data_IF_115798326904
#
_entry.id   IF_115798326904
#
_cell.length_a   1.000
_cell.length_b   1.000
_cell.length_c   1.000
_cell.angle_alpha   90.00
_cell.angle_beta   90.00
_cell.angle_gamma   90.00
#
_symmetry.space_group_name_H-M   'P 1'
#
loop_
_entity.id
_entity.type
_entity.pdbx_description
1 polymer ?
#
# COMPACT_ATOMS: atom_id res chain seq x y z
N UNK A 1 -64.74 -20.00 86.60
CA UNK A 1 -65.09 -19.93 85.38
C UNK A 1 -63.47 -20.01 84.58
N UNK A 2 -63.56 -21.29 84.01
CA UNK A 2 -62.28 -21.29 82.58
C UNK A 2 -62.45 -20.41 81.50
N UNK A 3 -61.53 -19.84 80.43
CA UNK A 3 -60.65 -20.76 80.24
C UNK A 3 -58.61 -20.61 79.67
N UNK A 4 -57.99 -20.78 79.34
CA UNK A 4 -57.03 -21.51 78.46
C UNK A 4 -56.45 -20.63 77.90
N UNK A 5 -55.13 -20.39 77.34
CA UNK A 5 -54.17 -20.83 76.35
C UNK A 5 -52.84 -20.97 76.61
N UNK A 6 -51.62 -21.44 76.03
CA UNK A 6 -51.54 -22.78 75.02
C UNK A 6 -50.29 -23.46 75.13
N UNK A 7 -49.63 -24.48 75.02
CA UNK A 7 -48.37 -24.88 74.95
C UNK A 7 -47.32 -24.08 73.96
N UNK A 8 -46.34 -24.92 73.74
CA UNK A 8 -45.22 -25.82 74.88
C UNK A 8 -44.00 -25.97 73.65
N UNK A 9 -42.79 -26.57 74.23
CA UNK A 9 -41.89 -27.23 73.27
C UNK A 9 -40.98 -25.97 72.59
N UNK A 10 -39.73 -25.82 73.02
CA UNK A 10 -38.40 -25.44 72.74
C UNK A 10 -37.07 -26.94 72.81
N UNK A 11 -36.31 -27.07 72.11
CA UNK A 11 -35.30 -27.97 72.18
C UNK A 11 -35.35 -29.49 71.74
N UNK A 12 -34.59 -29.26 70.28
CA UNK A 12 -34.25 -30.45 69.51
C UNK A 12 -33.28 -30.05 69.30
N UNK A 13 -31.88 -30.67 69.20
CA UNK A 13 -30.48 -30.52 68.81
C UNK A 13 -29.96 -30.09 67.50
N UNK A 14 -28.95 -29.40 66.96
CA UNK A 14 -28.54 -29.13 65.85
C UNK A 14 -27.77 -30.94 65.16
N UNK A 15 -27.98 -31.17 64.19
CA UNK A 15 -26.88 -32.01 63.16
C UNK A 15 -25.73 -31.76 63.27
N UNK A 16 -24.84 -32.22 63.30
CA UNK A 16 -23.58 -32.20 62.73
C UNK A 16 -23.44 -32.76 61.37
N UNK A 17 -22.47 -31.34 61.05
CA UNK A 17 -22.69 -31.75 59.31
C UNK A 17 -21.02 -32.70 59.01
N UNK A 18 -20.85 -33.29 57.89
CA UNK A 18 -19.58 -34.15 57.58
C UNK A 18 -18.17 -33.50 57.41
N UNK A 19 -17.68 -33.69 57.13
CA UNK A 19 -16.55 -33.17 56.70
C UNK A 19 -16.16 -32.90 55.51
N UNK A 20 -15.46 -32.00 54.65
CA UNK A 20 -15.50 -31.53 53.46
C UNK A 20 -14.26 -32.57 52.90
N UNK A 21 -14.94 -33.62 51.83
CA UNK A 21 -13.63 -33.91 51.19
C UNK A 21 -12.87 -33.57 50.35
N UNK A 22 -11.85 -33.64 50.60
CA UNK A 22 -10.58 -32.83 49.65
C UNK A 22 -10.72 -33.20 48.22
N UNK A 23 -11.87 -32.17 47.41
CA UNK A 23 -11.63 -32.32 46.23
C UNK A 23 -10.42 -31.46 45.28
N UNK A 24 -8.97 -32.51 44.89
CA UNK A 24 -7.80 -32.00 44.60
C UNK A 24 -8.57 -30.61 43.73
N UNK A 25 -8.02 -29.69 43.36
CA UNK A 25 -8.35 -28.75 42.43
C UNK A 25 -7.09 -28.43 41.65
N UNK A 26 -7.68 -29.34 40.31
CA UNK A 26 -6.99 -29.44 38.98
C UNK A 26 -7.14 -28.19 38.73
N UNK A 27 -5.65 -27.42 39.54
CA UNK A 27 -5.33 -26.35 38.90
C UNK A 27 -5.09 -26.38 37.51
N UNK A 28 -6.53 -25.02 36.61
CA UNK A 28 -6.06 -25.17 34.98
C UNK A 28 -4.88 -24.39 34.61
N UNK A 29 -3.37 -24.64 34.33
CA UNK A 29 -1.95 -23.86 34.10
C UNK A 29 -2.83 -23.26 32.65
N UNK A 30 -2.98 -21.83 33.38
CA UNK A 30 -3.14 -21.19 32.23
C UNK A 30 -1.88 -20.74 30.92
N UNK A 31 -2.03 -21.62 29.71
CA UNK A 31 -1.40 -21.92 28.61
C UNK A 31 -1.12 -20.09 28.14
N UNK A 32 0.37 -19.85 28.17
CA UNK A 32 0.95 -18.98 27.93
C UNK A 32 1.00 -18.77 26.33
N UNK A 33 1.49 -18.05 25.41
CA UNK A 33 1.87 -17.67 24.43
C UNK A 33 3.65 -18.27 24.42
N UNK A 34 4.52 -18.44 25.60
CA UNK A 34 5.57 -18.81 25.75
C UNK A 34 5.42 -19.48 25.91
N UNK A 35 4.04 -21.01 26.77
CA UNK A 35 4.40 -22.30 26.11
C UNK A 35 4.06 -23.18 25.12
N UNK A 36 4.12 -22.39 24.19
CA UNK A 36 3.95 -22.95 22.63
C UNK A 36 4.95 -23.04 22.58
N UNK A 37 5.24 -24.78 21.59
CA UNK A 37 6.24 -24.93 21.03
C UNK A 37 6.88 -23.91 20.03
N UNK A 38 8.37 -24.16 19.80
CA UNK A 38 8.84 -23.08 18.87
C UNK A 38 7.93 -22.81 17.06
N UNK A 39 7.63 -24.19 16.95
CA UNK A 39 7.40 -24.10 15.51
C UNK A 39 5.61 -23.28 15.11
N UNK A 40 5.01 -23.57 16.33
CA UNK A 40 3.71 -22.90 16.23
C UNK A 40 3.78 -21.70 16.76
N UNK A 41 4.62 -20.95 17.32
CA UNK A 41 5.28 -19.48 17.58
C UNK A 41 5.45 -18.72 16.69
N UNK A 42 5.99 -19.35 15.43
CA UNK A 42 7.08 -18.97 14.89
C UNK A 42 5.98 -18.55 13.56
N UNK A 43 4.76 -19.87 13.95
CA UNK A 43 3.77 -19.61 13.00
C UNK A 43 2.84 -18.39 13.30
N UNK A 44 2.27 -18.31 14.50
CA UNK A 44 2.06 -16.62 14.97
C UNK A 44 2.72 -15.90 14.43
N UNK A 45 4.02 -15.63 14.78
CA UNK A 45 5.16 -14.44 14.72
C UNK A 45 4.70 -14.47 12.60
N UNK A 46 4.64 -15.56 11.96
CA UNK A 46 4.90 -15.00 10.72
C UNK A 46 3.43 -14.34 10.27
N UNK A 47 2.46 -13.95 11.39
CA UNK A 47 0.91 -13.42 10.64
C UNK A 47 1.24 -12.55 10.81
N UNK A 48 2.13 -11.82 11.72
CA UNK A 48 2.37 -10.31 12.73
C UNK A 48 2.90 -9.58 11.05
N UNK A 49 2.93 -8.26 10.76
CA UNK A 49 3.17 -7.30 10.21
C UNK A 49 4.70 -6.65 10.54
N UNK A 50 5.45 -7.06 9.23
CA UNK A 50 6.98 -6.50 9.00
C UNK A 50 7.56 -5.49 10.86
N UNK A 51 6.79 -4.59 10.11
CA UNK A 51 6.46 -3.74 11.58
C UNK A 51 6.96 -3.81 12.77
N UNK A 52 5.67 -4.48 13.30
CA UNK A 52 5.49 -4.76 14.38
C UNK A 52 6.80 -6.02 15.08
N UNK A 53 6.82 -7.15 14.36
CA UNK A 53 8.24 -7.45 14.69
C UNK A 53 9.19 -7.06 15.02
N UNK A 54 9.61 -6.13 13.97
CA UNK A 54 11.03 -5.78 14.15
C UNK A 54 10.90 -4.15 15.57
N UNK A 55 10.16 -3.61 15.65
CA UNK A 55 9.57 -2.47 16.59
C UNK A 55 9.36 -3.28 18.31
N UNK A 56 8.39 -3.54 18.12
CA UNK A 56 7.87 -4.34 18.87
C UNK A 56 8.08 -5.84 19.70
N UNK A 57 7.92 -6.83 18.76
CA UNK A 57 8.16 -7.98 19.07
C UNK A 57 9.33 -8.39 19.63
N UNK A 58 10.24 -7.98 18.99
CA UNK A 58 11.85 -8.10 19.52
C UNK A 58 12.19 -6.94 20.52
N UNK A 59 11.07 -6.70 21.53
CA UNK A 59 11.43 -6.00 22.50
C UNK A 59 10.77 -6.92 23.79
N UNK A 60 9.34 -7.89 23.43
CA UNK A 60 9.07 -8.60 24.00
C UNK A 60 9.88 -9.00 25.57
N UNK A 61 10.85 -10.29 24.80
CA UNK A 61 11.46 -11.10 25.44
C UNK A 61 12.85 -11.46 24.69
N UNK A 62 13.66 -12.35 25.73
CA UNK A 62 14.91 -12.94 24.88
C UNK A 62 14.27 -13.44 23.59
N UNK A 63 13.77 -14.53 24.28
CA UNK A 63 12.74 -15.32 23.10
C UNK A 63 12.51 -15.13 22.28
N UNK A 64 11.48 -13.64 21.94
CA UNK A 64 10.83 -13.57 20.86
C UNK A 64 11.28 -12.63 20.01
N UNK A 65 12.76 -11.82 20.46
CA UNK A 65 13.58 -11.39 19.97
C UNK A 65 15.01 -12.90 19.29
N UNK A 66 14.56 -13.74 19.81
CA UNK A 66 15.57 -15.39 19.04
C UNK A 66 14.83 -15.33 17.46
N UNK A 67 13.41 -15.56 17.72
CA UNK A 67 12.46 -16.09 16.87
C UNK A 67 12.61 -15.30 16.02
N UNK A 68 12.34 -14.49 16.08
CA UNK A 68 12.24 -12.97 14.85
C UNK A 68 13.57 -12.20 14.40
N UNK A 69 14.60 -12.93 14.83
CA UNK A 69 15.67 -12.94 14.72
C UNK A 69 16.20 -14.26 13.35
N UNK A 70 15.56 -15.15 13.33
CA UNK A 70 15.85 -16.63 12.79
C UNK A 70 15.31 -16.20 11.34
N UNK A 71 15.74 -17.09 10.38
CA UNK A 71 15.58 -16.97 8.72
C UNK A 71 13.75 -17.57 8.69
N UNK A 72 14.16 -18.91 9.51
CA UNK A 72 12.45 -19.21 9.19
C UNK A 72 11.20 -18.66 9.28
N UNK A 73 10.99 -17.49 10.62
CA UNK A 73 10.23 -16.74 10.24
C UNK A 73 9.81 -15.55 9.06
N UNK A 74 10.85 -15.55 8.30
CA UNK A 74 11.18 -14.86 7.26
C UNK A 74 10.36 -15.62 5.92
N UNK A 75 10.94 -16.80 5.83
CA UNK A 75 10.65 -17.81 5.15
C UNK A 75 9.05 -17.89 5.28
N UNK A 76 8.39 -18.18 6.16
CA UNK A 76 6.73 -18.67 6.79
C UNK A 76 6.15 -17.05 6.08
N UNK A 77 6.65 -15.92 6.02
CA UNK A 77 5.83 -14.88 6.05
C UNK A 77 5.96 -14.74 4.38
N UNK A 78 7.36 -15.42 3.62
CA UNK A 78 7.61 -15.54 2.25
C UNK A 78 5.94 -16.39 1.31
N UNK A 79 6.18 -17.78 2.59
CA UNK A 79 5.33 -18.80 2.08
C UNK A 79 3.64 -17.96 1.95
N UNK A 80 3.18 -17.35 2.78
CA UNK A 80 1.73 -16.76 3.45
C UNK A 80 2.12 -15.53 1.77
N UNK A 81 2.59 -14.82 1.52
CA UNK A 81 2.55 -13.95 0.69
C UNK A 81 2.53 -14.70 -1.08
N UNK A 82 2.38 -15.99 -1.21
CA UNK A 82 2.54 -16.85 -1.73
C UNK A 82 4.09 -17.52 -2.90
N UNK A 83 4.95 -17.07 -2.00
CA UNK A 83 5.85 -18.04 -2.30
C UNK A 83 6.02 -19.63 -1.98
N UNK A 84 6.26 -20.16 -3.23
CA UNK A 84 6.28 -21.40 -3.35
C UNK A 84 8.23 -22.14 -3.42
N UNK A 85 8.51 -22.73 -1.74
CA UNK A 85 10.10 -22.96 -1.75
C UNK A 85 10.62 -24.08 -2.43
N UNK A 86 9.71 -24.68 -2.95
CA UNK A 86 9.97 -26.25 -3.23
C UNK A 86 11.10 -26.46 -4.62
N UNK A 87 11.36 -25.32 -5.01
CA UNK A 87 11.64 -24.87 -6.27
C UNK A 87 13.28 -23.87 -6.70
N UNK A 88 13.29 -23.66 -5.29
CA UNK A 88 15.05 -22.76 -5.32
C UNK A 88 16.36 -24.11 -5.35
N UNK A 89 16.50 -24.11 -6.82
CA UNK A 89 17.79 -24.81 -6.59
C UNK A 89 18.50 -24.02 -6.80
N UNK A 90 19.42 -23.62 -5.32
CA UNK A 90 20.31 -23.17 -5.07
C UNK A 90 20.77 -23.03 -3.48
N UNK A 91 22.06 -22.42 -3.54
CA UNK A 91 22.27 -22.45 -1.75
C UNK A 91 20.88 -21.74 -1.03
N UNK A 92 20.50 -22.07 -0.05
CA UNK A 92 19.31 -21.17 0.99
C UNK A 92 19.81 -20.15 0.99
N UNK A 93 18.75 -19.11 0.48
CA UNK A 93 19.05 -17.35 0.80
C UNK A 93 18.87 -17.06 2.19
N UNK A 94 19.67 -15.92 2.44
CA UNK A 94 18.96 -15.23 3.75
C UNK A 94 17.72 -15.24 3.65
N UNK A 95 16.89 -15.58 3.95
CA UNK A 95 15.24 -15.51 3.98
C UNK A 95 14.73 -14.01 4.33
N UNK A 96 15.51 -13.77 5.53
CA UNK A 96 15.38 -12.16 6.19
C UNK A 96 16.00 -11.68 4.94
N UNK A 97 17.30 -11.11 4.84
CA UNK A 97 17.47 -10.38 3.20
C UNK A 97 16.58 -10.28 2.33
N UNK A 98 16.44 -11.87 1.82
CA UNK A 98 15.62 -11.58 0.46
C UNK A 98 13.81 -11.19 0.97
N UNK A 99 13.43 -11.73 1.97
CA UNK A 99 11.71 -10.86 2.17
C UNK A 99 12.27 -9.26 2.96
N UNK A 100 13.06 -8.63 3.11
CA UNK A 100 13.58 -7.00 3.27
C UNK A 100 13.64 -6.81 1.92
N UNK A 101 14.27 -7.29 0.63
CA UNK A 101 14.73 -7.05 -0.43
C UNK A 101 13.10 -6.60 -0.79
N UNK A 102 12.27 -7.51 -0.61
CA UNK A 102 10.61 -7.45 -1.41
C UNK A 102 10.24 -6.46 -0.89
N UNK A 103 10.13 -6.06 0.10
CA UNK A 103 8.74 -5.33 0.89
C UNK A 103 9.18 -4.08 1.43
N UNK A 104 9.47 -2.99 0.71
CA UNK A 104 9.97 -1.90 1.11
C UNK A 104 9.80 -0.26 0.61
N UNK A 105 9.85 -0.34 -0.74
CA UNK A 105 9.96 0.76 -1.64
C UNK A 105 9.22 1.04 -3.04
N UNK A 106 9.00 2.23 -3.60
CA UNK A 106 8.01 2.40 -4.40
C UNK A 106 9.17 2.58 -5.41
N UNK A 107 9.51 1.56 -6.77
CA UNK A 107 9.81 1.10 -7.45
C UNK A 107 10.20 2.52 -8.62
N UNK A 108 8.99 3.55 -8.41
CA UNK A 108 9.18 4.50 -9.21
C UNK A 108 10.00 5.76 -8.41
N UNK A 109 10.73 6.30 -9.28
CA UNK A 109 11.54 7.66 -8.97
C UNK A 109 10.99 9.09 -9.02
N UNK A 110 11.15 9.76 -8.40
CA UNK A 110 10.73 11.19 -8.25
C UNK A 110 9.23 11.17 -8.61
N UNK A 111 8.28 10.53 -7.69
CA UNK A 111 6.29 10.04 -7.79
C UNK A 111 5.81 11.45 -7.75
N UNK A 112 6.62 12.03 -6.91
CA UNK A 112 6.03 13.72 -6.62
C UNK A 112 6.26 14.68 -7.32
N UNK A 113 7.31 15.19 -8.08
CA UNK A 113 8.26 15.88 -9.15
C UNK A 113 9.07 17.09 -8.33
N UNK A 114 9.05 16.52 -7.08
CA UNK A 114 10.25 17.15 -6.13
C UNK A 114 11.82 17.29 -6.60
N UNK A 115 11.71 16.60 -7.45
CA UNK A 115 13.27 16.29 -8.14
C UNK A 115 13.09 17.56 -9.95
N UNK A 116 12.13 17.87 -9.97
CA UNK A 116 11.58 18.46 -10.98
C UNK A 116 11.29 17.66 -11.90
N UNK A 117 11.45 17.24 -13.02
CA UNK A 117 10.93 16.59 -13.87
C UNK A 117 11.70 15.63 -14.24
N UNK A 118 13.38 15.49 -13.61
CA UNK A 118 14.20 14.16 -13.74
C UNK A 118 13.44 13.02 -13.99
N UNK A 119 14.02 11.87 -13.81
CA UNK A 119 13.85 10.52 -14.00
C UNK A 119 12.31 9.90 -14.76
N UNK A 120 11.86 10.71 -15.62
CA UNK A 120 10.40 10.37 -16.22
C UNK A 120 11.01 10.95 -17.95
N UNK A 121 10.42 10.14 -18.29
CA UNK A 121 10.83 10.34 -20.22
C UNK A 121 9.05 11.20 -20.35
N UNK A 122 9.50 12.93 -21.08
CA UNK A 122 8.70 13.11 -20.86
C UNK A 122 9.06 14.28 -21.80
N UNK A 123 8.34 15.70 -22.67
CA UNK A 123 8.43 16.67 -23.22
C UNK A 123 8.51 17.85 -21.99
N UNK A 124 9.43 18.15 -21.65
CA UNK A 124 9.67 19.03 -20.57
C UNK A 124 8.67 20.36 -20.99
N UNK A 125 8.06 20.50 -21.83
CA UNK A 125 7.32 21.96 -22.57
C UNK A 125 6.17 21.29 -22.11
N UNK A 126 5.69 19.80 -21.87
CA UNK A 126 4.44 19.39 -21.65
C UNK A 126 4.07 19.37 -20.04
N UNK A 127 5.52 20.04 -19.50
CA UNK A 127 5.16 19.26 -17.73
C UNK A 127 6.14 20.14 -17.44
N UNK A 128 5.15 20.58 -16.13
CA UNK A 128 5.99 21.27 -14.74
C UNK A 128 5.80 20.80 -13.77
N UNK A 129 6.48 20.88 -12.50
CA UNK A 129 6.60 20.29 -10.94
C UNK A 129 6.34 21.59 -10.46
N UNK A 130 5.14 21.45 -9.95
CA UNK A 130 4.44 22.56 -8.95
C UNK A 130 4.39 22.14 -7.23
N UNK A 131 4.48 23.24 -6.23
CA UNK A 131 4.20 23.54 -5.11
C UNK A 131 2.81 23.11 -5.03
N UNK A 132 2.32 22.31 -4.03
CA UNK A 132 0.78 22.20 -3.37
C UNK A 132 0.64 23.88 -2.39
N UNK A 133 -0.84 23.86 -2.38
CA UNK A 133 -1.23 25.01 -1.52
C UNK A 133 -0.37 25.61 -0.12
N UNK A 134 -0.21 24.63 0.67
CA UNK A 134 -0.11 24.81 1.98
C UNK A 134 1.73 24.01 2.43
N UNK A 135 2.27 25.35 3.17
CA UNK A 135 3.90 24.66 3.35
C UNK A 135 4.81 25.19 2.39
N UNK A 136 4.63 25.95 0.93
CA UNK A 136 5.06 26.51 0.89
C UNK A 136 6.81 26.89 1.56
N UNK A 137 7.96 26.35 0.71
CA UNK A 137 8.74 26.60 1.85
C UNK A 137 9.40 28.22 1.41
N UNK A 138 9.93 29.21 2.21
CA UNK A 138 10.09 30.15 2.32
C UNK A 138 10.88 30.71 0.95
N UNK A 139 10.33 31.49 -0.06
CA UNK A 139 11.46 31.87 -0.92
C UNK A 139 10.93 31.77 -2.13
N UNK A 140 9.83 30.10 -2.45
CA UNK A 140 9.34 29.85 -3.62
C UNK A 140 7.69 30.53 -3.18
N UNK A 141 7.34 30.03 -5.09
CA UNK A 141 5.96 30.58 -5.45
C UNK A 141 5.46 29.74 -6.07
N UNK A 142 4.42 29.60 -5.90
CA UNK A 142 3.25 28.08 -6.76
C UNK A 142 2.88 29.19 -8.60
N UNK A 143 3.38 28.58 -9.41
CA UNK A 143 2.88 29.02 -10.74
C UNK A 143 0.95 29.14 -10.93
N UNK A 144 0.61 28.53 -9.97
CA UNK A 144 -0.79 28.32 -10.28
C UNK A 144 -1.48 28.42 -8.58
N UNK A 145 -1.74 30.00 -8.36
CA UNK A 145 -2.19 30.25 -7.04
C UNK A 145 -4.02 29.70 -6.99
N UNK A 146 -4.52 29.67 -8.00
CA UNK A 146 -6.20 28.67 -7.92
C UNK A 146 -5.89 27.19 -8.35
N UNK A 147 -5.22 26.50 -8.78
CA UNK A 147 -4.72 24.96 -8.19
C UNK A 147 -4.91 24.74 -6.94
N UNK A 148 -6.07 23.88 -6.21
CA UNK A 148 -5.98 23.58 -5.42
C UNK A 148 -6.09 24.31 -4.06
N UNK A 149 -7.33 24.62 -3.50
CA UNK A 149 -7.94 25.45 -2.53
C UNK A 149 -7.71 25.26 -1.00
N UNK A 150 -7.48 24.12 -0.91
CA UNK A 150 -6.68 23.66 0.40
C UNK A 150 -5.99 22.39 0.13
N UNK A 151 -5.15 21.48 0.50
CA UNK A 151 -4.18 20.11 0.85
C UNK A 151 -5.14 19.51 1.72
N UNK A 152 -5.93 19.77 2.45
CA UNK A 152 -6.75 19.13 3.47
C UNK A 152 -8.04 18.63 2.52
N UNK A 153 -8.21 18.42 1.43
CA UNK A 153 -9.45 17.78 1.17
C UNK A 153 -8.22 16.50 -0.23
N UNK A 154 -7.06 16.42 -0.03
CA UNK A 154 -6.21 15.15 -0.81
C UNK A 154 -6.01 14.60 0.01
N UNK A 155 -5.62 13.40 -0.62
CA UNK A 155 -5.82 11.52 0.29
C UNK A 155 -4.33 11.30 0.04
N UNK A 156 -3.75 12.01 -0.45
CA UNK A 156 -2.32 12.02 -0.65
C UNK A 156 -1.77 12.09 0.96
N UNK A 157 -0.46 11.67 1.41
CA UNK A 157 -0.05 10.96 2.79
C UNK A 157 0.41 13.08 2.71
N UNK A 158 0.66 13.53 4.02
CA UNK A 158 1.04 14.60 4.42
C UNK A 158 2.65 15.24 3.97
N UNK A 159 3.57 14.14 4.17
CA UNK A 159 4.67 14.02 3.18
C UNK A 159 4.90 14.28 1.82
N UNK A 160 3.62 14.47 0.78
CA UNK A 160 3.85 15.30 -0.93
C UNK A 160 3.02 16.65 -0.58
N UNK A 161 3.90 17.23 -1.08
CA UNK A 161 4.29 18.46 -1.25
C UNK A 161 4.15 19.25 -2.64
N UNK A 162 4.72 18.25 -3.75
CA UNK A 162 5.03 18.75 -4.97
C UNK A 162 3.61 17.70 -5.74
N UNK A 163 3.65 18.08 -6.75
CA UNK A 163 2.97 17.33 -8.51
C UNK A 163 3.28 17.67 -9.73
N UNK A 164 3.50 16.93 -10.24
CA UNK A 164 3.56 17.40 -12.20
C UNK A 164 2.20 17.78 -12.31
N UNK A 165 1.82 18.37 -13.24
CA UNK A 165 1.58 19.61 -13.76
C UNK A 165 1.69 19.77 -15.46
N UNK A 166 -0.02 19.22 -16.19
CA UNK A 166 0.60 18.99 -17.61
C UNK A 166 0.50 20.80 -17.87
N UNK A 167 1.58 21.04 -18.79
CA UNK A 167 0.95 22.19 -19.76
C UNK A 167 0.54 22.82 -21.12
N UNK A 168 -0.32 22.95 -21.20
CA UNK A 168 -1.18 23.03 -22.35
C UNK A 168 -0.48 24.59 -23.18
N UNK A 169 0.23 23.94 -24.08
CA UNK A 169 0.99 25.04 -25.19
C UNK A 169 -0.39 25.38 -26.27
N UNK A 170 -0.28 27.00 -26.31
CA UNK A 170 -1.19 27.84 -27.56
C UNK A 170 -0.95 27.39 -28.73
N UNK A 171 0.01 26.05 -29.42
CA UNK A 171 0.05 26.34 -30.45
C UNK A 171 -0.92 25.01 -31.37
N UNK A 172 -2.10 24.82 -30.36
CA UNK A 172 -3.26 24.49 -30.52
C UNK A 172 -3.52 22.87 -31.82
N UNK A 173 -2.16 22.26 -31.53
CA UNK A 173 -2.19 21.04 -32.24
C UNK A 173 -2.11 19.63 -31.40
N UNK A 174 -1.82 20.07 -30.34
CA UNK A 174 -1.75 18.72 -29.01
C UNK A 174 -2.63 18.72 -28.22
N UNK A 175 -3.90 17.39 -28.18
CA UNK A 175 -4.71 17.62 -26.84
C UNK A 175 -4.51 16.57 -25.88
N UNK A 176 -3.45 15.92 -25.52
CA UNK A 176 -2.46 15.26 -24.63
C UNK A 176 -1.29 15.51 -24.61
N UNK A 177 -0.87 15.21 -23.09
CA UNK A 177 0.26 15.14 -22.98
C UNK A 177 0.80 13.56 -22.22
N UNK A 178 1.58 12.91 -22.29
CA UNK A 178 2.36 11.95 -21.32
C UNK A 178 3.70 11.66 -20.84
N UNK A 179 3.95 11.41 -19.74
CA UNK A 179 5.18 11.21 -18.98
C UNK A 179 5.14 9.29 -19.21
N UNK A 180 6.26 8.85 -19.04
CA UNK A 180 6.86 7.33 -18.86
C UNK A 180 7.73 7.45 -17.80
N UNK A 181 7.94 6.05 -17.05
CA UNK A 181 9.27 5.68 -16.13
C UNK A 181 9.58 3.92 -16.33
N UNK A 182 10.19 3.76 -17.37
CA UNK A 182 10.83 1.99 -17.13
C UNK A 182 11.58 1.69 -15.73
N UNK A 183 10.98 0.47 -15.41
CA UNK A 183 11.90 0.01 -14.05
C UNK A 183 12.45 -1.31 -14.48
N UNK A 184 13.78 -1.18 -14.79
CA UNK A 184 14.46 -2.56 -14.20
C UNK A 184 14.62 -3.44 -13.09
N UNK A 185 13.99 -4.43 -12.73
CA UNK A 185 13.43 -5.23 -11.57
C UNK A 185 14.75 -5.41 -11.13
N UNK A 186 15.76 -6.10 -12.08
CA UNK A 186 17.39 -6.02 -11.39
C UNK A 186 18.08 -4.96 -10.76
N UNK A 187 17.77 -4.07 -11.17
CA UNK A 187 18.58 -2.86 -10.73
C UNK A 187 17.99 -1.91 -9.33
N UNK A 188 16.74 -2.90 -8.99
CA UNK A 188 15.78 -2.70 -7.93
C UNK A 188 15.99 -3.94 -7.25
N UNK A 189 16.97 -4.99 -7.31
CA UNK A 189 17.54 -5.71 -6.40
C UNK A 189 16.66 -6.95 -5.98
N UNK A 190 15.42 -7.05 -7.11
CA UNK A 190 14.91 -8.09 -7.61
C UNK A 190 15.31 -8.94 -8.37
N UNK A 191 15.82 -10.33 -8.46
CA UNK A 191 16.65 -11.23 -9.34
C UNK A 191 15.23 -12.25 -10.10
N UNK A 192 15.97 -12.25 -11.42
CA UNK A 192 14.96 -12.71 -12.13
C UNK A 192 14.05 -14.05 -11.66
N UNK A 193 14.65 -15.16 -11.14
CA UNK A 193 14.53 -16.14 -10.35
C UNK A 193 13.00 -16.06 -9.63
N UNK A 194 13.48 -14.77 -8.80
CA UNK A 194 11.89 -14.05 -8.52
C UNK A 194 10.69 -14.33 -9.17
N UNK A 195 10.96 -13.47 -10.34
CA UNK A 195 9.92 -12.68 -11.70
C UNK A 195 9.78 -14.01 -12.09
N UNK A 196 10.24 -15.22 -12.08
CA UNK A 196 9.89 -16.41 -12.84
C UNK A 196 9.21 -17.66 -11.87
N UNK A 197 9.84 -17.85 -11.37
CA UNK A 197 9.51 -19.21 -10.55
C UNK A 197 8.49 -18.32 -9.60
N UNK A 198 8.82 -17.40 -8.48
CA UNK A 198 7.72 -16.70 -7.78
C UNK A 198 6.76 -15.75 -7.99
N UNK A 199 6.81 -15.28 -9.32
CA UNK A 199 6.09 -14.61 -9.61
C UNK A 199 4.80 -13.44 -8.94
N UNK A 200 5.13 -12.69 -7.83
CA UNK A 200 4.80 -11.86 -6.53
C UNK A 200 3.76 -10.99 -7.44
N UNK A 201 2.92 -10.69 -6.51
CA UNK A 201 2.24 -9.94 -6.85
C UNK A 201 2.85 -7.91 -7.03
N UNK A 202 2.15 -7.56 -8.14
CA UNK A 202 2.90 -6.43 -8.63
C UNK A 202 1.34 -5.56 -8.52
N UNK A 203 1.84 -4.41 -6.95
CA UNK A 203 0.74 -3.52 -7.30
C UNK A 203 0.88 -1.87 -7.53
N UNK A 204 0.25 -1.57 -8.93
CA UNK A 204 0.03 -0.37 -9.05
C UNK A 204 -0.83 0.57 -8.52
N UNK A 205 -0.05 2.07 -8.37
CA UNK A 205 -1.40 2.83 -7.89
C UNK A 205 -1.29 3.88 -8.24
N UNK A 206 -1.93 4.95 -9.07
CA UNK A 206 -1.71 6.49 -9.07
C UNK A 206 -3.05 7.21 -8.47
N UNK A 207 -2.81 8.13 -8.43
CA UNK A 207 -4.09 9.10 -8.35
C UNK A 207 -4.19 10.38 -9.22
N UNK A 208 -5.41 10.37 -9.04
CA UNK A 208 -5.04 11.91 -10.39
C UNK A 208 -6.01 13.05 -9.79
N UNK A 209 -6.00 14.46 -9.98
CA UNK A 209 -6.90 15.26 -9.94
C UNK A 209 -8.06 15.37 -11.36
N UNK A 210 -8.99 14.92 -11.03
CA UNK A 210 -10.49 14.83 -11.85
C UNK A 210 -10.74 16.16 -12.35
N UNK A 211 -10.54 16.17 -13.52
CA UNK A 211 -11.12 17.64 -13.63
C UNK A 211 -12.13 17.62 -14.99
N UNK A 212 -12.83 18.62 -15.14
CA UNK A 212 -13.88 18.93 -16.48
C UNK A 212 -13.43 18.69 -18.01
N UNK A 213 -13.34 18.29 -18.44
CA UNK A 213 -13.02 17.54 -20.06
C UNK A 213 -11.61 17.62 -20.64
N UNK A 214 -11.34 16.52 -19.87
CA UNK A 214 -10.15 15.72 -19.53
C UNK A 214 -10.37 14.55 -19.42
N UNK A 215 -9.31 13.80 -20.11
CA UNK A 215 -9.54 12.02 -19.82
C UNK A 215 -7.64 11.56 -19.15
N UNK A 216 -8.28 10.78 -18.26
CA UNK A 216 -6.84 10.25 -17.67
C UNK A 216 -6.64 8.74 -18.42
N UNK A 217 -5.54 8.60 -17.74
CA UNK A 217 -5.14 7.19 -18.78
C UNK A 217 -4.03 6.60 -18.24
N UNK A 218 -3.94 5.05 -17.71
CA UNK A 218 -3.03 4.80 -16.94
C UNK A 218 -2.63 3.33 -18.11
N UNK A 219 -1.52 3.38 -18.15
CA UNK A 219 -0.67 1.98 -19.00
C UNK A 219 0.04 1.66 -18.33
N UNK A 220 0.40 0.47 -17.49
CA UNK A 220 1.40 -0.32 -17.14
C UNK A 220 2.00 -1.55 -17.81
N UNK A 221 3.01 -2.22 -18.40
CA UNK A 221 3.20 -3.40 -19.02
C UNK A 221 4.07 -4.13 -18.44
N UNK A 222 4.26 -5.38 -18.32
CA UNK A 222 5.47 -6.15 -17.74
C UNK A 222 5.79 -6.63 -18.89
N UNK A 223 7.41 -6.21 -19.26
CA UNK A 223 8.14 -6.81 -19.93
C UNK A 223 9.10 -7.86 -19.89
N UNK A 224 9.67 -8.45 -21.22
CA UNK A 224 10.06 -9.52 -20.96
C UNK A 224 11.96 -9.17 -21.17
N UNK A 225 13.11 -9.36 -21.38
CA UNK A 225 14.34 -9.49 -21.47
C UNK A 225 14.46 -8.92 -23.31
N UNK A 226 13.61 -9.06 -23.77
CA UNK A 226 13.49 -8.64 -25.55
C UNK A 226 12.67 -7.40 -25.46
N UNK A 227 12.36 -6.77 -24.13
CA UNK A 227 10.88 -5.70 -24.35
C UNK A 227 9.74 -5.87 -24.88
N UNK A 228 9.53 -7.69 -25.18
CA UNK A 228 8.20 -8.25 -25.48
C UNK A 228 7.64 -7.97 -24.34
N UNK A 229 5.56 -7.30 -24.50
CA UNK A 229 4.62 -7.05 -23.88
C UNK A 229 4.34 -8.38 -23.49
N UNK A 230 4.76 -9.07 -22.00
CA UNK A 230 4.37 -10.44 -21.66
C UNK A 230 3.03 -10.34 -21.12
N UNK A 231 2.70 -8.68 -20.57
CA UNK A 231 1.50 -8.32 -19.97
C UNK A 231 0.82 -7.17 -19.95
N UNK A 232 -0.06 -6.12 -19.88
CA UNK A 232 -0.23 -5.46 -19.89
C UNK A 232 -2.16 -5.01 -18.96
N UNK A 233 -1.87 -3.44 -18.20
CA UNK A 233 -2.95 -2.93 -17.97
C UNK A 233 -3.35 -1.45 -19.14
N UNK A 234 -4.04 -1.17 -19.17
CA UNK A 234 -4.47 -0.06 -19.84
C UNK A 234 -6.30 0.27 -19.37
N UNK A 235 -6.35 1.48 -18.89
CA UNK A 235 -7.41 2.11 -18.48
C UNK A 235 -7.42 3.53 -19.33
N UNK A 236 -8.52 4.25 -19.78
CA UNK A 236 -9.05 5.20 -19.96
C UNK A 236 -10.02 5.66 -18.37
N UNK A 237 -10.17 6.96 -17.76
CA UNK A 237 -10.88 7.37 -16.95
C UNK A 237 -11.61 8.61 -17.92
N UNK A 238 -13.15 8.21 -17.95
CA UNK A 238 -13.74 9.04 -18.78
C UNK A 238 -14.45 9.62 -17.70
N UNK A 239 -14.87 10.95 -18.10
CA UNK A 239 -15.75 12.20 -17.29
C UNK A 239 -17.21 12.03 -17.89
N UNK A 240 -17.91 11.07 -17.92
CA UNK A 240 -19.45 10.89 -18.37
C UNK A 240 -20.09 12.36 -18.14
N UNK A 241 -20.41 12.75 -19.28
CA UNK A 241 -20.74 14.18 -19.32
C UNK A 241 -22.19 14.51 -18.99
N UNK A 242 -22.55 13.83 -17.59
CA UNK A 242 -24.11 13.74 -16.68
C UNK A 242 -24.31 14.55 -15.26
N UNK A 243 -23.06 14.16 -14.69
CA UNK A 243 -22.75 14.35 -13.46
C UNK A 243 -21.80 15.66 -13.26
N UNK A 244 -22.31 17.09 -12.30
CA UNK A 244 -21.19 17.82 -11.96
C UNK A 244 -19.93 17.50 -11.69
N UNK A 245 -18.98 17.72 -12.49
CA UNK A 245 -17.55 17.47 -12.28
C UNK A 245 -16.99 17.93 -10.83
N UNK A 246 -17.11 16.91 -9.87
CA UNK A 246 -16.08 16.90 -9.02
C UNK A 246 -15.01 17.17 -8.74
N UNK A 247 -14.25 18.35 -9.06
CA UNK A 247 -12.38 18.32 -8.76
C UNK A 247 -12.19 17.87 -8.11
N UNK A 248 -11.60 16.55 -7.91
CA UNK A 248 -11.17 16.05 -6.51
C UNK A 248 -10.21 15.15 -7.17
N UNK A 249 -9.63 14.13 -5.92
CA UNK A 249 -8.58 13.60 -6.21
C UNK A 249 -9.26 12.24 -6.43
N UNK A 250 -8.65 11.33 -7.49
CA UNK A 250 -8.97 9.89 -7.63
C UNK A 250 -7.84 9.22 -7.25
N UNK A 251 -8.42 7.60 -7.08
CA UNK A 251 -7.36 6.82 -7.10
C UNK A 251 -7.57 5.98 -7.85
N UNK A 252 -6.45 5.22 -8.69
CA UNK A 252 -6.47 3.97 -9.47
C UNK A 252 -5.66 3.01 -9.19
N UNK A 253 -6.11 1.84 -8.69
CA UNK A 253 -5.48 0.59 -8.32
C UNK A 253 -5.52 -0.22 -9.07
N UNK A 254 -4.65 -1.29 -9.50
CA UNK A 254 -4.39 -2.12 -10.29
C UNK A 254 -3.30 -3.20 -9.65
N UNK A 255 -3.63 -4.42 -9.49
CA UNK A 255 -2.51 -5.75 -9.54
C UNK A 255 -2.50 -6.84 -10.51
N UNK A 256 -0.95 -6.77 -10.61
CA UNK A 256 -0.88 -8.04 -11.76
C UNK A 256 -0.61 -8.57 -10.32
N UNK A 257 -1.23 -10.14 -11.31
CA UNK A 257 -0.94 -11.17 -10.45
C UNK A 257 -0.78 -12.36 -11.68
N UNK A 258 -0.20 -14.02 -11.31
CA UNK A 258 -0.65 -15.07 -12.09
C UNK A 258 0.25 -14.47 -13.38
N UNK A 259 1.32 -13.94 -14.15
CA UNK A 259 2.11 -12.94 -15.31
C UNK A 259 3.08 -14.23 -15.64
N UNK A 260 2.96 -14.42 -16.56
CA UNK A 260 4.01 -15.43 -17.53
C UNK A 260 5.38 -15.35 -17.01
N UNK A 261 6.31 -16.16 -17.26
CA UNK A 261 7.78 -15.84 -16.53
C UNK A 261 8.69 -15.01 -17.79
N UNK A 262 9.68 -14.21 -17.63
CA UNK A 262 10.69 -13.91 -17.82
C UNK A 262 9.90 -12.09 -18.03
N UNK A 263 9.68 -12.03 -16.67
CA UNK A 263 9.35 -10.19 -16.94
C UNK A 263 10.28 -9.78 -16.33
N UNK A 264 11.37 -8.82 -16.68
CA UNK A 264 12.45 -8.15 -16.22
C UNK A 264 12.43 -6.44 -16.00
N UNK A 265 11.32 -6.00 -17.02
CA UNK A 265 11.39 -4.27 -16.82
C UNK A 265 9.79 -4.26 -16.94
N UNK A 266 9.00 -3.29 -16.13
CA UNK A 266 7.62 -2.58 -15.86
C UNK A 266 7.77 -0.87 -16.98
N UNK A 267 7.00 -1.21 -17.68
CA UNK A 267 6.41 0.38 -18.46
C UNK A 267 5.63 1.08 -17.82
N UNK A 268 5.83 2.38 -16.97
CA UNK A 268 5.09 2.58 -16.24
C UNK A 268 4.74 4.08 -17.04
N UNK A 269 3.57 4.18 -17.97
CA UNK A 269 2.97 5.59 -18.65
C UNK A 269 1.45 5.88 -18.46
N UNK A 270 1.62 7.27 -17.91
CA UNK A 270 0.77 7.75 -17.72
C UNK A 270 0.27 9.01 -18.36
N UNK A 271 -0.77 9.49 -19.29
CA UNK A 271 -1.01 9.88 -20.22
C UNK A 271 -2.51 10.91 -19.80
N UNK A 272 -2.80 12.24 -19.69
CA UNK A 272 -3.81 13.21 -20.23
C UNK A 272 -4.19 13.81 -21.30
N UNK A 273 -5.53 13.48 -21.65
CA UNK A 273 -5.91 14.24 -22.82
C UNK A 273 -6.71 15.22 -22.47
N UNK A 274 -6.90 16.70 -23.04
CA UNK A 274 -7.56 17.35 -23.21
C UNK A 274 -8.87 17.29 -23.99
N UNK A 275 -10.08 17.39 -23.95
CA UNK A 275 -11.04 17.28 -25.08
C UNK A 275 -10.98 18.73 -25.16
N UNK A 276 -11.94 18.72 -27.01
CA UNK A 276 -11.90 20.23 -27.35
C UNK A 276 -13.24 20.18 -26.68
N UNK A 277 -13.71 21.36 -26.32
CA UNK A 277 -14.93 22.44 -25.76
C UNK A 277 -15.51 22.80 -27.22
N UNK A 278 -16.99 22.88 -26.85
CA UNK A 278 -17.80 23.10 -27.88
C UNK A 278 -17.39 24.50 -28.52
N UNK A 279 -17.26 24.18 -30.52
CA UNK A 279 -16.96 25.70 -31.03
C UNK A 279 -17.84 26.87 -30.40
N UNK A 280 -17.35 27.69 -29.69
CA UNK A 280 -18.76 29.11 -28.99
C UNK A 280 -17.74 29.47 -27.86
N UNK A 281 -17.40 28.48 -26.96
CA UNK A 281 -16.18 29.16 -25.85
C UNK A 281 -14.92 30.12 -26.12
N UNK A 282 -14.88 31.37 -25.73
CA UNK A 282 -13.31 32.15 -25.84
C UNK A 282 -11.94 30.88 -25.49
N UNK A 283 -11.43 30.64 -26.77
CA UNK A 283 -10.51 29.69 -25.78
C UNK A 283 -9.44 30.33 -24.63
N UNK A 284 -9.89 30.12 -23.62
CA UNK A 284 -8.83 30.81 -22.38
C UNK A 284 -8.21 29.38 -21.79
N UNK A 285 -7.43 28.96 -22.82
CA UNK A 285 -6.17 28.58 -22.91
C UNK A 285 -4.71 28.98 -21.93
N UNK A 286 -5.45 29.62 -20.52
CA UNK A 286 -4.43 30.08 -19.89
C UNK A 286 -4.53 29.61 -18.58
N UNK A 287 -5.49 28.92 -18.31
CA UNK A 287 -5.67 29.47 -16.84
C UNK A 287 -6.18 28.33 -16.01
N UNK A 288 -6.08 26.91 -16.17
CA UNK A 288 -6.16 25.48 -15.85
C UNK A 288 -5.27 24.50 -16.30
N UNK A 289 -4.29 24.73 -15.67
CA UNK A 289 -3.03 24.34 -15.66
C UNK A 289 -3.79 22.51 -14.71
N UNK A 290 -3.48 21.57 -15.12
CA UNK A 290 -4.11 20.19 -14.51
C UNK A 290 -2.76 19.61 -13.97
N UNK A 291 -3.40 19.15 -12.24
CA UNK A 291 -2.33 18.85 -11.54
C UNK A 291 -2.46 17.36 -11.15
N UNK A 292 -1.14 16.56 -12.04
CA UNK A 292 -0.37 15.35 -11.38
C UNK A 292 0.15 15.48 -10.23
N UNK A 293 -0.10 14.94 -9.25
CA UNK A 293 0.45 13.65 -8.81
C UNK A 293 1.46 12.85 -8.12
N UNK A 294 1.39 11.63 -7.35
CA UNK A 294 2.35 10.93 -6.76
C UNK A 294 1.79 9.90 -7.30
N UNK A 295 2.41 8.79 -7.49
CA UNK A 295 2.73 7.52 -8.09
C UNK A 295 2.94 6.33 -7.57
N UNK A 296 2.72 5.05 -7.06
CA UNK A 296 3.36 3.93 -6.44
C UNK A 296 3.52 2.50 -7.33
N UNK A 297 4.25 1.96 -7.39
CA UNK A 297 4.49 0.85 -8.19
C UNK A 297 5.61 0.15 -7.16
N UNK A 298 4.82 -1.17 -6.61
CA UNK A 298 5.60 -2.13 -5.32
C UNK A 298 5.15 -3.16 -5.33
N UNK A 299 5.96 -4.18 -4.88
CA UNK A 299 5.64 -6.02 -4.80
C UNK A 299 5.12 -6.50 -2.87
N UNK A 300 4.03 -6.41 -2.63
CA UNK A 300 3.26 -7.07 -1.74
C UNK A 300 2.48 -5.95 -0.81
N UNK A 301 2.08 -6.30 0.37
CA UNK A 301 1.21 -5.39 1.12
C UNK A 301 2.17 -3.80 1.21
N UNK A 302 1.19 -2.98 1.65
CA UNK A 302 1.46 -1.80 1.66
C UNK A 302 2.74 -1.50 3.11
N UNK A 303 3.55 -0.47 2.77
CA UNK A 303 4.15 -0.05 4.12
C UNK A 303 2.85 0.83 4.76
N UNK A 304 2.02 -0.03 5.73
CA UNK A 304 1.06 0.75 6.19
C UNK A 304 2.00 1.93 6.98
N UNK A 305 1.20 3.35 6.44
CA UNK A 305 1.59 4.46 6.71
C UNK A 305 2.36 5.21 7.96
#
# INVERSE_FOLDING_TARGET
>A
MSPLVTAACCCCCPRRSPPPSRASSLQRKELTLQDLPEDLFLDVLSRVPKRDLIHSCRLVCKRWRYLVDLPVVWKRKCEQLGFRLEQLEGSLPDWRAFFFSLGARNLLRNVCGRAGLRYWELRPADWMADWMPEDIPTGFKRHFSKIFRKKRKSPLPDTVWTCFVPTWHQDGLRFFVKKAQRVTLKDKGIPNWVMDEMKPQIMVKDWYFNVDNSHYQLTVKLLSADCQVLQDYCKMFEVRERVPTVEEWREVSYIFENYPSGVRYVDFEHRMQQLPRSLGDSPCWTSRADPQLWAALHFGEMPEV
#
